data_IF_305423741958
#
_entry.id   IF_305423741958
#
_cell.length_a   1.000
_cell.length_b   1.000
_cell.length_c   1.000
_cell.angle_alpha   90.00
_cell.angle_beta   90.00
_cell.angle_gamma   90.00
#
_symmetry.space_group_name_H-M   'P 1'
#
loop_
_entity.id
_entity.type
_entity.pdbx_description
1 polymer ?
#
# COMPACT_ATOMS: atom_id res chain seq x y z
N UNK A 1 18.07 2.08 9.60
CA UNK A 1 17.08 2.91 9.75
C UNK A 1 15.79 1.66 9.01
N UNK A 2 14.92 1.50 9.02
CA UNK A 2 13.43 0.45 8.67
C UNK A 2 13.63 1.12 7.27
N UNK A 3 13.54 0.47 5.70
CA UNK A 3 12.83 1.03 4.59
C UNK A 3 11.67 0.95 4.54
N UNK A 4 10.51 2.18 4.51
CA UNK A 4 8.90 2.21 4.75
C UNK A 4 8.49 2.93 3.28
N UNK A 5 7.52 2.37 3.05
CA UNK A 5 6.59 3.21 1.98
C UNK A 5 4.94 3.19 2.50
N UNK A 6 4.59 4.33 2.53
CA UNK A 6 3.04 4.65 3.02
C UNK A 6 2.42 4.41 1.27
N UNK A 7 1.94 3.72 1.06
CA UNK A 7 0.95 3.69 -0.02
C UNK A 7 -1.42 4.26 0.08
N UNK A 8 -1.26 5.28 -0.45
CA UNK A 8 -3.04 5.28 -0.53
C UNK A 8 -3.63 4.88 -1.25
N UNK A 9 -5.00 4.20 -1.17
CA UNK A 9 -5.26 3.68 -1.83
C UNK A 9 -7.09 3.57 -1.88
N UNK A 10 -7.85 3.27 -2.52
CA UNK A 10 -9.21 3.22 -2.41
C UNK A 10 -9.55 1.95 -0.92
N UNK A 11 -10.45 2.62 -0.56
CA UNK A 11 -11.14 1.69 0.89
C UNK A 11 -12.12 0.53 0.14
N UNK A 12 -11.58 -0.23 0.73
CA UNK A 12 -12.39 -2.02 0.69
C UNK A 12 -12.07 -2.64 1.62
N UNK A 13 -12.76 -3.38 1.67
CA UNK A 13 -13.16 -5.13 3.38
C UNK A 13 -12.13 -5.41 3.15
N UNK A 14 -12.41 -6.41 2.04
CA UNK A 14 -11.55 -7.37 1.68
C UNK A 14 -10.20 -7.35 0.11
N UNK A 15 -9.81 -6.34 -0.28
CA UNK A 15 -9.42 -6.35 -1.06
C UNK A 15 -8.90 -7.38 -2.08
N UNK A 16 -9.99 -8.85 -2.14
CA UNK A 16 -10.15 -9.71 -3.00
C UNK A 16 -10.71 -9.90 -4.22
N UNK A 17 -10.87 -9.06 -4.93
CA UNK A 17 -11.36 -8.61 -6.35
C UNK A 17 -12.83 -7.42 -5.62
N UNK A 18 -13.20 -7.23 -7.08
CA UNK A 18 -14.69 -6.52 -6.85
C UNK A 18 -15.48 -7.65 -6.76
N UNK A 19 -16.77 -7.32 -6.18
CA UNK A 19 -17.86 -7.93 -6.12
C UNK A 19 -19.28 -6.99 -5.39
N UNK A 20 -20.08 -7.41 -5.50
CA UNK A 20 -20.97 -6.56 -5.16
C UNK A 20 -21.35 -5.87 -3.59
N UNK A 21 -20.45 -6.92 -2.68
CA UNK A 21 -20.56 -6.52 -1.00
C UNK A 21 -19.12 -5.39 -0.46
N UNK A 22 -18.76 -5.78 -1.81
CA UNK A 22 -16.88 -4.80 -1.94
C UNK A 22 -16.60 -4.56 -2.75
N UNK A 23 -16.83 -2.92 -2.89
CA UNK A 23 -16.89 -2.25 -4.12
C UNK A 23 -15.64 -1.07 -3.51
N UNK A 24 -14.61 -0.53 -4.30
CA UNK A 24 -13.43 0.55 -3.95
C UNK A 24 -14.40 2.12 -3.75
N UNK A 25 -13.96 2.36 -2.96
CA UNK A 25 -14.91 3.86 -2.15
C UNK A 25 -13.66 4.78 -1.88
N UNK A 26 -14.08 5.90 -2.60
CA UNK A 26 -12.70 7.51 -2.01
C UNK A 26 -11.59 6.82 -3.19
N UNK A 27 -11.32 5.98 -4.03
CA UNK A 27 -10.67 5.77 -5.02
C UNK A 27 -10.54 7.36 -5.95
N UNK A 28 -9.45 7.46 -6.71
CA UNK A 28 -9.63 8.43 -7.76
C UNK A 28 -10.73 8.45 -8.77
N UNK A 29 -10.92 10.14 -9.49
CA UNK A 29 -11.40 10.01 -10.48
C UNK A 29 -11.41 8.65 -11.50
N UNK A 30 -10.59 8.14 -11.57
CA UNK A 30 -10.41 6.88 -12.85
C UNK A 30 -11.31 5.68 -11.92
N UNK A 31 -11.27 5.14 -10.69
CA UNK A 31 -12.55 4.40 -10.07
C UNK A 31 -13.82 4.59 -10.83
N UNK A 32 -14.32 5.46 -11.19
CA UNK A 32 -15.51 5.43 -11.73
C UNK A 32 -16.31 5.03 -12.90
N UNK A 33 -15.26 5.09 -13.53
CA UNK A 33 -14.97 5.01 -15.36
C UNK A 33 -14.70 3.41 -15.79
N UNK A 34 -13.55 2.82 -15.11
CA UNK A 34 -12.97 1.56 -16.17
C UNK A 34 -13.40 0.24 -15.27
N UNK A 35 -13.82 -0.18 -14.11
CA UNK A 35 -13.92 -1.38 -13.33
C UNK A 35 -12.59 -1.84 -12.73
N UNK A 36 -11.27 -1.77 -14.05
CA UNK A 36 -9.72 -2.45 -13.02
C UNK A 36 -9.71 -1.39 -11.68
N UNK A 37 -10.01 -1.42 -10.72
CA UNK A 37 -9.16 -1.34 -9.74
C UNK A 37 -8.02 -2.16 -9.12
N UNK A 38 -6.90 -1.90 -9.91
CA UNK A 38 -5.98 -3.30 -9.70
C UNK A 38 -5.37 -3.29 -8.38
N UNK A 39 -5.54 -2.45 -7.80
CA UNK A 39 -6.24 -2.07 -5.85
C UNK A 39 -6.59 -2.89 -5.16
N UNK A 40 -7.68 -3.56 -5.72
CA UNK A 40 -8.70 -4.12 -5.45
C UNK A 40 -8.37 -5.67 -5.08
N UNK A 41 -7.07 -6.25 -5.53
CA UNK A 41 -6.84 -7.19 -5.57
C UNK A 41 -5.69 -7.19 -4.60
N UNK A 42 -5.40 -6.17 -3.90
CA UNK A 42 -4.07 -6.07 -3.28
C UNK A 42 -3.90 -7.45 -1.93
N UNK A 43 -5.25 -7.81 -1.58
CA UNK A 43 -5.24 -9.14 -0.84
C UNK A 43 -5.39 -10.22 -1.27
N UNK A 44 -5.77 -10.67 -2.24
CA UNK A 44 -6.08 -11.87 -3.28
C UNK A 44 -4.69 -12.53 -3.86
N UNK A 45 -4.29 -13.48 -2.52
CA UNK A 45 -2.75 -14.91 -3.23
C UNK A 45 -3.10 -14.73 -4.67
N UNK A 46 -2.25 -14.86 -5.12
CA UNK A 46 -1.70 -15.89 -6.63
C UNK A 46 -0.63 -16.66 -6.55
N UNK A 47 -0.89 -18.08 -6.87
CA UNK A 47 0.28 -18.79 -6.69
C UNK A 47 1.15 -19.19 -8.03
N UNK A 48 2.36 -18.88 -7.65
CA UNK A 48 3.77 -18.93 -8.46
C UNK A 48 4.16 -20.13 -8.49
N UNK A 49 4.94 -21.16 -9.64
CA UNK A 49 5.58 -22.20 -9.81
C UNK A 49 6.53 -22.09 -10.30
N UNK A 50 7.67 -21.87 -9.59
CA UNK A 50 9.30 -21.61 -10.00
C UNK A 50 9.77 -22.72 -9.91
N UNK A 51 10.65 -24.18 -10.56
CA UNK A 51 11.16 -25.52 -10.37
C UNK A 51 10.97 -25.89 -9.73
N UNK A 52 8.91 -26.50 -9.82
CA UNK A 52 7.90 -27.07 -9.01
C UNK A 52 8.26 -26.78 -7.98
N UNK A 53 8.69 -25.77 -7.15
CA UNK A 53 7.99 -25.38 -5.68
C UNK A 53 6.81 -24.32 -6.08
N UNK A 54 5.72 -24.51 -5.36
CA UNK A 54 4.98 -23.13 -5.42
C UNK A 54 5.17 -22.43 -4.26
N UNK A 55 4.75 -20.95 -4.34
CA UNK A 55 4.70 -20.28 -3.71
C UNK A 55 3.57 -19.10 -4.20
N UNK A 56 2.87 -18.86 -2.95
CA UNK A 56 1.95 -17.74 -2.38
C UNK A 56 2.35 -16.08 -2.34
N UNK A 57 1.91 -15.39 -3.40
CA UNK A 57 2.15 -13.99 -3.55
C UNK A 57 1.36 -13.20 -3.37
N UNK A 58 1.27 -11.81 -2.67
CA UNK A 58 0.41 -10.83 -3.23
C UNK A 58 0.96 -9.95 -3.93
N UNK A 59 0.22 -9.16 -5.03
CA UNK A 59 0.58 -8.39 -6.05
C UNK A 59 -0.40 -7.03 -5.80
N UNK A 60 0.45 -6.37 -4.73
CA UNK A 60 0.51 -5.09 -4.49
C UNK A 60 0.33 -3.67 -5.35
N UNK A 61 -0.76 -2.84 -5.55
CA UNK A 61 -0.71 -1.95 -6.69
C UNK A 61 -1.57 -0.76 -5.94
N UNK A 62 -0.46 0.27 -6.40
CA UNK A 62 -1.35 1.34 -5.95
C UNK A 62 -0.84 2.77 -7.24
N UNK A 63 -1.62 3.35 -7.78
CA UNK A 63 -1.66 4.43 -8.37
C UNK A 63 -0.83 5.30 -8.11
N UNK A 64 0.41 5.66 -8.85
CA UNK A 64 1.48 6.75 -9.04
C UNK A 64 0.90 8.01 -9.80
N UNK A 65 1.30 8.97 -9.68
CA UNK A 65 0.80 10.48 -10.39
C UNK A 65 0.86 9.87 -11.48
N UNK A 66 -0.13 10.61 -12.43
CA UNK A 66 0.02 10.66 -13.97
C UNK A 66 0.17 12.30 -14.32
N UNK A 67 1.31 12.29 -15.44
CA UNK A 67 1.05 13.55 -16.16
C UNK A 67 0.41 13.55 -17.37
N UNK A 68 -0.21 14.48 -17.05
CA UNK A 68 -1.47 14.99 -18.79
C UNK A 68 -2.26 13.78 -19.00
N UNK A 69 -2.34 12.26 -17.75
CA UNK A 69 -3.62 11.57 -17.95
C UNK A 69 -3.15 10.20 -18.83
N UNK A 70 -2.28 10.56 -19.62
CA UNK A 70 -1.72 9.98 -20.72
C UNK A 70 -0.57 8.97 -20.05
N UNK A 71 0.90 9.73 -18.98
CA UNK A 71 1.48 8.96 -19.07
C UNK A 71 1.63 8.61 -17.55
N UNK A 72 1.51 7.38 -17.10
CA UNK A 72 1.76 6.79 -15.18
C UNK A 72 3.63 7.13 -15.32
N UNK A 73 3.85 7.92 -14.35
CA UNK A 73 4.87 8.80 -13.54
C UNK A 73 5.12 7.16 -13.06
N UNK A 74 6.78 6.89 -13.08
CA UNK A 74 7.80 5.92 -12.47
C UNK A 74 7.68 6.56 -11.06
N UNK A 75 7.73 4.88 -10.41
CA UNK A 75 8.23 5.43 -8.56
C UNK A 75 9.30 5.67 -8.38
N UNK A 76 10.00 6.94 -7.46
CA UNK A 76 10.96 7.45 -7.69
C UNK A 76 11.54 6.37 -5.95
N UNK A 77 11.70 5.44 -6.16
CA UNK A 77 12.40 4.31 -4.92
C UNK A 77 13.45 4.59 -4.21
N UNK A 78 13.88 5.25 -5.29
CA UNK A 78 15.16 6.00 -4.30
C UNK A 78 14.81 7.12 -3.25
N UNK A 79 14.41 7.41 -3.28
CA UNK A 79 13.23 8.56 -2.10
C UNK A 79 13.45 7.28 -0.71
N UNK A 80 13.24 5.90 -0.65
CA UNK A 80 12.94 5.07 0.31
C UNK A 80 14.12 4.69 0.96
N UNK A 81 15.28 5.11 0.53
CA UNK A 81 16.87 4.60 1.09
C UNK A 81 17.60 5.58 0.40
N UNK A 82 17.83 6.47 1.09
CA UNK A 82 18.94 7.70 0.79
C UNK A 82 20.28 6.88 0.43
N UNK A 83 20.95 5.40 0.59
CA UNK A 83 21.69 5.07 0.52
C UNK A 83 21.84 4.06 -1.12
N UNK A 84 20.81 4.19 -1.58
CA UNK A 84 20.79 3.78 -2.79
C UNK A 84 20.87 4.10 -4.26
N UNK A 85 21.67 3.49 -5.05
CA UNK A 85 21.32 4.06 -6.16
C UNK A 85 20.26 4.70 -6.80
N UNK A 86 20.46 5.98 -7.78
CA UNK A 86 19.30 6.30 -8.73
C UNK A 86 18.50 5.42 -9.68
N UNK A 87 19.24 4.70 -10.48
CA UNK A 87 18.96 4.00 -11.14
C UNK A 87 18.34 2.00 -10.91
N UNK A 88 18.55 2.08 -9.41
CA UNK A 88 17.35 0.98 -8.97
C UNK A 88 16.19 0.75 -9.87
N UNK A 89 15.90 -0.40 -10.46
CA UNK A 89 14.51 -1.07 -10.99
C UNK A 89 13.69 -1.56 -9.71
N UNK A 90 14.46 -2.23 -8.70
CA UNK A 90 13.66 -2.17 -7.77
C UNK A 90 14.54 -2.40 -6.16
N UNK A 91 13.90 -2.59 -4.98
CA UNK A 91 14.21 -2.31 -3.78
C UNK A 91 13.34 -3.33 -3.17
N UNK A 92 13.95 -4.20 -2.22
CA UNK A 92 13.46 -5.48 -1.27
C UNK A 92 13.62 -4.86 0.11
N UNK A 93 13.30 -5.89 1.25
CA UNK A 93 13.07 -5.24 2.27
C UNK A 93 12.55 -4.25 2.98
N UNK A 94 11.36 -3.60 1.94
CA UNK A 94 10.56 -2.92 2.33
C UNK A 94 9.26 -2.86 3.20
N UNK A 95 9.05 -2.71 4.58
CA UNK A 95 7.66 -2.36 4.98
C UNK A 95 6.73 -1.43 4.01
N UNK A 96 6.12 -1.96 3.31
CA UNK A 96 4.72 -1.42 2.97
C UNK A 96 3.77 -1.45 3.18
N UNK A 97 2.98 -0.26 3.86
CA UNK A 97 1.66 0.19 4.83
C UNK A 97 0.79 0.73 3.65
N UNK A 98 -0.15 -0.30 3.69
CA UNK A 98 -1.39 0.18 2.70
C UNK A 98 -2.25 0.87 3.62
N UNK A 99 -2.74 2.23 3.06
CA UNK A 99 -3.34 3.04 3.70
C UNK A 99 -4.63 3.88 3.11
N UNK A 100 -5.84 3.81 3.44
CA UNK A 100 -6.96 4.53 2.80
C UNK A 100 -7.94 4.70 3.89
N UNK A 101 -8.84 5.57 3.17
CA UNK A 101 -9.96 6.64 3.90
C UNK A 101 -11.30 6.07 4.09
N UNK A 102 -11.87 5.17 4.84
CA UNK A 102 -13.47 4.32 5.52
C UNK A 102 -14.37 5.78 5.38
N UNK A 103 -15.31 5.34 3.81
CA UNK A 103 -16.55 6.65 3.59
C UNK A 103 -16.95 6.85 5.34
N UNK A 104 -17.14 5.84 6.62
CA UNK A 104 -17.63 5.89 7.89
C UNK A 104 -16.57 6.90 8.69
N UNK A 105 -15.39 7.42 8.20
CA UNK A 105 -14.45 7.58 9.17
C UNK A 105 -13.71 9.10 8.45
N UNK A 106 -13.11 10.12 9.57
CA UNK A 106 -12.94 11.55 8.86
C UNK A 106 -11.18 11.44 9.34
N UNK A 107 -10.82 10.43 9.39
CA UNK A 107 -9.28 10.28 9.07
C UNK A 107 -8.43 9.25 8.02
N UNK A 108 -7.80 8.85 7.44
CA UNK A 108 -7.09 7.89 7.01
C UNK A 108 -6.44 6.78 7.69
N UNK A 109 -6.98 5.76 7.49
CA UNK A 109 -6.18 4.30 8.55
C UNK A 109 -5.24 3.51 7.74
N UNK A 110 -4.06 2.94 8.34
CA UNK A 110 -3.38 1.68 7.78
C UNK A 110 -5.14 0.87 7.81
N UNK A 111 -4.80 -0.06 6.34
CA UNK A 111 -5.61 -1.31 6.03
C UNK A 111 -5.01 -2.24 5.99
N UNK A 112 -3.81 -2.60 6.01
CA UNK A 112 -2.98 -3.72 6.05
C UNK A 112 -1.53 -3.02 5.97
N UNK A 113 -0.44 -4.44 5.68
CA UNK A 113 1.03 -3.96 5.25
C UNK A 113 1.69 -5.37 4.66
N UNK A 114 2.56 -4.88 4.28
CA UNK A 114 3.18 -6.10 3.31
C UNK A 114 4.31 -5.93 4.18
N UNK A 115 4.86 -6.96 4.79
CA UNK A 115 6.55 -7.25 5.36
C UNK A 115 7.47 -7.95 4.10
N UNK A 116 8.68 -6.87 4.14
CA UNK A 116 10.23 -7.75 3.44
C UNK A 116 9.17 -7.66 1.75
N UNK A 117 9.12 -6.81 1.76
CA UNK A 117 8.18 -6.53 0.51
C UNK A 117 9.43 -5.63 -1.15
N UNK A 118 9.34 -6.44 -1.65
CA UNK A 118 10.03 -5.71 -3.00
C UNK A 118 8.89 -4.93 -3.50
N UNK A 119 9.78 -3.57 -4.11
CA UNK A 119 8.98 -2.28 -4.42
C UNK A 119 9.97 -2.00 -5.76
N UNK A 120 8.69 -1.78 -6.66
CA UNK A 120 9.22 -1.85 -8.59
C UNK A 120 9.31 -0.25 -9.09
N UNK A 121 10.04 0.30 -9.36
CA UNK A 121 10.08 1.48 -9.90
C UNK A 121 8.99 1.45 -11.04
N UNK A 122 8.75 0.90 -12.06
CA UNK A 122 7.95 0.60 -12.89
C UNK A 122 6.75 -0.59 -12.82
N UNK A 123 5.71 -0.19 -13.08
CA UNK A 123 4.85 -1.59 -12.81
C UNK A 123 5.10 -2.84 -13.43
N UNK A 124 4.85 -3.68 -12.94
CA UNK A 124 4.99 -4.60 -13.26
C UNK A 124 3.82 -5.54 -14.03
N UNK A 125 3.49 -6.55 -14.65
CA UNK A 125 2.04 -7.25 -15.50
C UNK A 125 2.51 -8.68 -15.21
N UNK A 126 1.28 -9.43 -14.56
CA UNK A 126 1.08 -10.74 -14.97
C UNK A 126 -0.60 -11.09 -15.47
N UNK A 127 0.05 -11.96 -16.26
CA UNK A 127 -1.54 -12.29 -17.00
C UNK A 127 -2.06 -13.60 -15.84
N UNK A 128 -2.75 -13.12 -15.57
CA UNK A 128 -3.73 -14.18 -14.28
C UNK A 128 -4.84 -14.98 -15.04
N UNK A 129 -5.57 -14.93 -15.85
CA UNK A 129 -6.27 -16.04 -17.29
C UNK A 129 -6.01 -15.12 -18.26
N UNK A 130 -6.56 -15.07 -19.47
CA UNK A 130 -6.45 -15.33 -21.03
C UNK A 130 -6.85 -13.70 -21.37
N UNK A 131 -7.89 -13.13 -20.27
CA UNK A 131 -8.33 -12.34 -20.35
C UNK A 131 -8.34 -10.65 -19.47
N UNK A 132 -7.58 -10.99 -18.45
CA UNK A 132 -7.05 -10.22 -17.59
C UNK A 132 -5.72 -10.13 -17.33
N UNK A 133 -5.16 -8.96 -17.47
CA UNK A 133 -3.77 -8.53 -17.11
C UNK A 133 -3.84 -7.81 -15.53
N UNK A 134 -3.54 -8.21 -14.57
CA UNK A 134 -3.06 -7.70 -13.21
C UNK A 134 -1.81 -6.72 -12.85
N UNK A 135 -1.65 -5.31 -13.32
CA UNK A 135 -0.52 -4.84 -12.89
C UNK A 135 -0.54 -4.59 -11.39
N UNK A 136 1.18 -4.55 -10.89
CA UNK A 136 1.45 -4.43 -9.76
C UNK A 136 2.90 -3.86 -9.17
N UNK A 137 2.98 -3.14 -8.53
CA UNK A 137 4.41 -2.33 -7.91
C UNK A 137 4.38 -2.62 -6.94
N UNK A 138 4.13 -3.69 -6.25
CA UNK A 138 4.80 -4.17 -4.79
C UNK A 138 4.07 -5.86 -4.87
N UNK A 139 5.22 -6.31 -4.62
CA UNK A 139 5.32 -7.76 -4.23
C UNK A 139 5.80 -8.39 -3.17
N UNK A 140 4.80 -9.31 -2.39
CA UNK A 140 5.47 -9.73 -1.17
C UNK A 140 4.82 -11.32 -1.02
N UNK A 141 5.30 -12.03 0.08
CA UNK A 141 4.87 -13.31 0.14
C UNK A 141 3.95 -13.20 1.18
N UNK A 142 2.70 -13.72 0.85
CA UNK A 142 1.45 -14.10 1.75
C UNK A 142 2.17 -14.43 3.23
N UNK A 143 2.90 -15.01 3.80
CA UNK A 143 3.01 -14.87 5.32
C UNK A 143 3.81 -13.68 5.63
N UNK A 144 3.81 -12.80 5.08
CA UNK A 144 4.56 -11.60 5.14
C UNK A 144 3.34 -10.38 5.42
N UNK A 145 1.92 -10.55 4.52
CA UNK A 145 0.81 -9.88 4.14
C UNK A 145 0.15 -9.98 5.27
N UNK A 146 -0.53 -8.68 5.83
CA UNK A 146 -1.46 -8.62 6.96
C UNK A 146 -2.54 -7.59 6.47
N UNK A 147 -4.00 -8.05 6.38
CA UNK A 147 -5.29 -7.49 6.14
C UNK A 147 -5.92 -7.41 7.57
N UNK A 148 -5.75 -6.30 8.06
CA UNK A 148 -6.46 -5.64 9.18
C UNK A 148 -8.45 -6.04 9.10
N UNK A 149 -8.60 -6.43 10.11
CA UNK A 149 -10.45 -6.38 10.25
C UNK A 149 -10.83 -4.97 10.38
N UNK A 150 -11.75 -4.96 9.52
CA UNK A 150 -12.55 -3.34 9.46
C UNK A 150 -12.77 -2.85 10.70
N UNK A 151 -13.48 -3.30 11.63
CA UNK A 151 -13.26 -2.93 13.24
C UNK A 151 -11.86 -2.51 13.67
N UNK A 152 -11.32 -2.87 13.48
CA UNK A 152 -9.37 -2.91 13.76
C UNK A 152 -9.24 -1.61 13.24
N UNK A 153 -9.13 -1.33 11.88
CA UNK A 153 -9.30 -0.17 11.05
C UNK A 153 -9.72 0.85 11.77
N UNK A 154 -10.56 0.81 11.90
CA UNK A 154 -11.30 2.50 12.45
C UNK A 154 -10.94 2.56 13.89
N UNK A 155 -9.97 1.84 14.71
CA UNK A 155 -9.31 2.35 15.65
C UNK A 155 -8.40 3.67 15.80
N UNK A 156 -8.95 4.39 15.34
CA UNK A 156 -7.66 6.06 15.14
C UNK A 156 -6.50 6.14 16.18
N UNK A 157 -6.49 6.03 17.39
CA UNK A 157 -5.93 5.83 18.63
C UNK A 157 -4.70 4.86 17.85
N UNK A 158 -5.01 3.83 17.01
CA UNK A 158 -3.88 2.96 16.63
C UNK A 158 -3.06 3.28 15.32
N UNK A 159 -4.61 3.36 14.50
CA UNK A 159 -4.12 2.89 13.02
C UNK A 159 -3.93 4.33 12.39
N UNK A 160 -4.29 5.58 12.98
CA UNK A 160 -4.78 6.86 11.64
C UNK A 160 -3.31 7.09 10.90
N UNK A 161 -3.44 7.75 10.14
CA UNK A 161 -2.01 7.95 8.88
C UNK A 161 -2.04 9.61 8.94
N UNK A 162 -1.09 9.83 9.41
CA UNK A 162 -0.99 11.54 9.06
C UNK A 162 -1.37 12.12 7.48
N UNK A 163 -1.52 13.48 7.66
CA UNK A 163 -1.37 13.65 6.00
C UNK A 163 -1.08 15.14 6.63
N UNK A 164 -0.29 15.77 5.24
CA UNK A 164 0.33 16.79 5.49
C UNK A 164 -1.07 18.15 5.56
N UNK A 165 -1.18 18.84 6.56
CA UNK A 165 -2.02 19.90 6.62
C UNK A 165 -1.29 21.42 6.78
N UNK A 166 -1.92 22.30 5.96
CA UNK A 166 -1.39 23.72 5.96
C UNK A 166 -2.05 24.67 7.40
N UNK A 167 -2.74 24.28 7.98
CA UNK A 167 -3.74 24.72 9.16
C UNK A 167 -3.49 23.60 10.17
N UNK A 168 -3.30 23.73 11.11
CA UNK A 168 -3.12 22.77 12.25
C UNK A 168 -2.99 21.19 12.38
N UNK A 169 -2.68 20.78 11.36
CA UNK A 169 -2.16 19.41 11.09
C UNK A 169 -0.24 19.11 11.20
N UNK A 170 -0.38 18.19 10.80
CA UNK A 170 1.47 17.59 11.10
C UNK A 170 1.89 18.45 9.72
N UNK A 171 3.32 18.59 10.18
CA UNK A 171 4.54 18.91 8.54
C UNK A 171 5.07 17.72 8.50
N UNK A 172 4.43 16.48 8.17
CA UNK A 172 4.58 15.19 7.70
C UNK A 172 3.50 14.33 7.43
N UNK A 173 3.45 13.14 6.66
CA UNK A 173 2.44 12.60 6.15
C UNK A 173 2.05 12.48 4.81
N UNK A 174 0.90 11.89 4.38
CA UNK A 174 0.82 12.04 2.91
C UNK A 174 0.48 13.45 2.48
N UNK A 175 1.14 14.22 1.37
CA UNK A 175 0.78 14.99 0.56
C UNK A 175 -0.45 14.95 -0.37
N UNK A 176 -0.03 15.23 -1.95
CA UNK A 176 -1.22 14.93 -2.49
C UNK A 176 -0.54 14.05 -3.70
N UNK A 177 0.38 12.79 -3.56
CA UNK A 177 0.38 11.82 -4.06
C UNK A 177 -0.38 10.75 -3.16
N UNK A 178 -0.64 9.78 -3.38
CA UNK A 178 -0.88 8.15 -3.45
C UNK A 178 -0.06 7.17 -2.73
N UNK A 179 1.81 8.31 -2.45
CA UNK A 179 2.57 7.38 -1.88
C UNK A 179 3.32 8.32 -0.76
N UNK A 180 3.32 8.12 0.43
CA UNK A 180 4.66 9.20 1.09
C UNK A 180 5.82 8.05 1.39
N UNK A 181 6.87 8.72 1.71
CA UNK A 181 8.04 7.69 1.89
C UNK A 181 8.91 8.45 3.37
N UNK A 182 8.61 9.23 4.00
CA UNK A 182 8.49 9.48 5.30
C UNK A 182 9.68 9.73 5.55
N UNK A 183 10.79 10.41 4.43
CA UNK A 183 12.04 10.81 4.41
C UNK A 183 12.20 12.18 4.56
N UNK A 184 11.17 13.26 5.11
CA UNK A 184 11.37 14.35 6.60
C UNK A 184 12.40 14.47 7.07
N UNK A 185 13.78 15.18 6.88
CA UNK A 185 14.42 15.00 7.49
C UNK A 185 14.34 16.30 9.07
N UNK A 186 15.24 15.57 10.12
CA UNK A 186 15.10 16.45 11.19
C UNK A 186 13.23 16.60 11.82
N UNK A 187 12.52 15.68 11.29
CA UNK A 187 11.24 15.87 11.95
C UNK A 187 10.80 14.83 13.29
N UNK A 188 11.19 15.32 14.48
CA UNK A 188 10.58 14.32 15.44
C UNK A 188 9.36 13.91 15.77
N UNK A 189 8.33 14.60 15.35
CA UNK A 189 7.55 14.13 15.58
C UNK A 189 6.76 12.88 14.60
N UNK A 190 7.43 12.92 13.67
CA UNK A 190 7.05 12.28 12.24
C UNK A 190 7.87 10.78 12.78
N UNK A 191 9.56 10.94 13.22
CA UNK A 191 9.81 9.21 14.10
C UNK A 191 9.29 9.26 15.30
N UNK A 192 8.57 10.19 15.66
CA UNK A 192 7.69 9.61 17.26
C UNK A 192 6.92 8.80 16.84
N UNK A 193 6.25 8.86 15.46
CA UNK A 193 4.87 8.51 14.93
C UNK A 193 5.53 7.37 14.35
N UNK A 194 6.02 7.34 13.40
CA UNK A 194 6.89 6.08 12.51
C UNK A 194 7.52 4.93 13.56
N UNK A 195 8.17 5.32 14.97
CA UNK A 195 8.46 4.21 16.25
C UNK A 195 7.27 3.76 16.46
N UNK A 196 6.11 4.13 16.90
CA UNK A 196 4.89 3.76 17.14
C UNK A 196 3.77 3.03 16.18
N UNK A 197 4.33 3.40 14.99
CA UNK A 197 3.44 2.23 13.53
C UNK A 197 4.14 1.53 13.75
N UNK A 198 5.45 1.33 13.60
CA UNK A 198 6.03 0.05 13.12
C UNK A 198 6.12 -0.61 14.42
N UNK A 199 5.96 -0.52 15.80
CA UNK A 199 5.61 -1.02 17.21
C UNK A 199 4.43 -1.84 16.67
N UNK A 200 3.53 -0.89 16.24
CA UNK A 200 1.74 -1.79 16.51
C UNK A 200 2.48 -2.60 15.42
N UNK A 201 2.78 -2.69 14.01
CA UNK A 201 2.61 -3.61 13.06
C UNK A 201 3.72 -4.77 13.75
N UNK A 202 4.56 -4.91 14.31
CA UNK A 202 5.67 -5.58 14.33
C UNK A 202 5.50 -6.44 15.67
N UNK A 203 4.37 -5.69 16.80
CA UNK A 203 3.58 -6.60 17.51
C UNK A 203 2.34 -7.07 17.43
N UNK A 204 1.58 -7.16 16.11
CA UNK A 204 0.65 -6.91 15.94
C UNK A 204 0.37 -8.67 15.54
N UNK A 205 -0.31 -9.33 16.61
CA UNK A 205 -0.87 -10.67 16.92
C UNK A 205 -2.01 -10.97 16.84
N UNK A 206 -3.10 -10.13 16.12
CA UNK A 206 -4.91 -10.07 15.73
C UNK A 206 -4.85 -10.84 14.28
N UNK A 207 -6.26 -10.90 14.67
CA UNK A 207 -6.82 -12.03 12.90
C UNK A 207 -6.21 -11.12 11.85
N UNK A 208 -5.77 -12.04 10.92
CA UNK A 208 -5.06 -11.68 9.50
C UNK A 208 -6.77 -11.53 8.47
N UNK A 209 -7.07 -11.21 8.59
CA UNK A 209 -8.60 -11.19 7.02
C UNK A 209 -8.19 -11.64 5.86
N UNK A 210 -7.04 -11.71 5.82
CA UNK A 210 -6.90 -12.83 4.57
C UNK A 210 -7.24 -14.20 4.70
N UNK A 211 -6.90 -14.71 5.81
CA UNK A 211 -7.34 -15.62 6.15
C UNK A 211 -8.40 -16.53 6.33
N UNK A 212 -9.92 -15.71 6.53
CA UNK A 212 -10.90 -15.75 7.03
C UNK A 212 -12.15 -15.83 5.71
#
# INVERSE_FOLDING_TARGET
MRRILFCNIAWMDKYQGINDDDKPVNGGSYVADTKDAHEACNFSPIYFTDDGEESEYCLGFFETKSTNGNNKNQLHIEKIDNGINKNIEAIDNVLVIWCAKSPSNDFTSVVGWYKNATVYRYYQEVEIDSEYIQFYNVLAKVEDCVLLPRNVRSRRTMWWVPRISRKNGPSYGFGQANVWFANEKDNKSKEDYLNKIIGLIDNYDGENYMEV
#
